data_IF_323943107777
#
_entry.id   IF_323943107777
#
_cell.length_a   1.000
_cell.length_b   1.000
_cell.length_c   1.000
_cell.angle_alpha   90.00
_cell.angle_beta   90.00
_cell.angle_gamma   90.00
#
_symmetry.space_group_name_H-M   'P 1'
#
loop_
_entity.id
_entity.type
_entity.pdbx_description
1 polymer ?
#
# COMPACT_ATOMS: atom_id res chain seq x y z
N UNK A 1 29.75 38.19 37.81
CA UNK A 1 28.25 38.48 36.72
C UNK A 1 28.49 37.40 35.89
N UNK A 2 28.07 36.13 36.00
CA UNK A 2 27.21 35.12 34.65
C UNK A 2 28.87 34.76 34.06
N UNK A 3 28.75 33.06 34.40
CA UNK A 3 29.23 32.61 33.70
C UNK A 3 28.74 31.96 32.22
N UNK A 4 29.36 31.94 31.36
CA UNK A 4 28.18 31.37 30.04
C UNK A 4 28.25 29.93 29.82
N UNK A 5 27.01 29.45 29.69
CA UNK A 5 27.71 27.61 29.87
C UNK A 5 27.45 27.59 27.95
N UNK A 6 28.36 26.83 27.88
CA UNK A 6 28.40 25.82 26.46
C UNK A 6 26.55 24.80 26.28
N UNK A 7 26.24 25.30 25.54
CA UNK A 7 25.08 23.67 25.02
C UNK A 7 24.53 23.76 23.85
N UNK A 8 25.25 22.73 22.65
CA UNK A 8 24.83 22.52 21.42
C UNK A 8 23.23 22.01 21.37
N UNK A 9 22.68 22.33 20.02
CA UNK A 9 21.99 21.55 19.21
C UNK A 9 21.74 21.85 18.15
N UNK A 10 22.18 20.89 17.12
CA UNK A 10 21.47 20.84 16.01
C UNK A 10 20.12 21.40 15.89
N UNK A 11 20.03 21.99 14.42
CA UNK A 11 18.44 22.36 14.34
C UNK A 11 19.10 21.31 12.34
N UNK A 12 18.56 20.18 12.61
CA UNK A 12 18.33 19.63 11.29
C UNK A 12 16.60 20.31 10.73
N UNK A 13 16.33 20.91 9.49
CA UNK A 13 15.64 21.58 8.76
C UNK A 13 14.65 19.90 7.60
N UNK A 14 14.47 19.30 8.91
CA UNK A 14 13.56 18.53 7.81
C UNK A 14 12.64 19.26 6.97
N UNK A 15 12.86 19.60 5.89
CA UNK A 15 11.32 20.26 4.85
C UNK A 15 10.56 19.24 4.78
N UNK A 16 9.53 18.57 5.79
CA UNK A 16 8.57 17.93 5.38
C UNK A 16 7.65 18.61 4.01
N UNK A 17 7.16 18.25 3.33
CA UNK A 17 6.20 18.64 2.75
C UNK A 17 6.01 18.39 1.07
N UNK A 18 6.49 17.47 0.49
CA UNK A 18 5.55 16.96 -1.03
C UNK A 18 4.99 16.31 -0.60
N UNK A 19 3.48 16.93 -0.43
CA UNK A 19 2.72 15.91 -0.76
C UNK A 19 2.44 15.65 -2.45
N UNK A 20 2.96 14.60 -2.71
CA UNK A 20 2.78 14.31 -3.78
C UNK A 20 0.71 14.27 -4.28
N UNK A 21 0.30 14.55 -5.56
CA UNK A 21 -1.12 14.48 -5.43
C UNK A 21 -1.45 13.22 -5.74
N UNK A 22 -1.94 12.95 -4.66
CA UNK A 22 -2.30 10.53 -4.61
C UNK A 22 -3.58 11.20 -5.76
N UNK A 23 -3.04 10.50 -7.21
CA UNK A 23 -3.16 10.19 -8.45
C UNK A 23 -3.85 8.63 -8.62
N UNK A 24 -4.32 8.02 -6.90
CA UNK A 24 -5.45 7.26 -6.73
C UNK A 24 -6.14 7.77 -6.90
N UNK A 25 -6.99 8.28 -8.12
CA UNK A 25 -8.45 8.76 -8.53
C UNK A 25 -9.67 7.03 -8.11
N UNK A 26 -9.19 7.06 -7.15
CA UNK A 26 -10.33 5.38 -7.53
C UNK A 26 -11.71 5.62 -7.71
N UNK A 27 -12.61 6.80 -8.36
CA UNK A 27 -13.50 7.52 -8.75
C UNK A 27 -13.91 6.26 -10.38
N UNK A 28 -12.98 5.60 -10.94
CA UNK A 28 -13.09 4.93 -11.77
C UNK A 28 -13.32 3.37 -11.66
N UNK A 29 -13.03 2.82 -9.86
CA UNK A 29 -13.65 1.90 -9.27
C UNK A 29 -14.97 2.04 -8.67
N UNK A 30 -16.18 1.18 -8.96
CA UNK A 30 -17.24 1.51 -8.67
C UNK A 30 -17.35 0.58 -6.91
N UNK A 31 -17.31 1.00 -6.17
CA UNK A 31 -17.35 0.81 -4.68
C UNK A 31 -17.88 -0.07 -4.56
N UNK A 32 -19.55 -0.53 -5.12
CA UNK A 32 -20.14 -1.90 -5.10
C UNK A 32 -19.91 -3.01 -5.92
N UNK A 33 -19.27 -2.75 -7.09
CA UNK A 33 -17.82 -3.75 -7.43
C UNK A 33 -16.90 -3.97 -6.46
N UNK A 34 -16.43 -3.43 -5.93
CA UNK A 34 -15.42 -4.13 -5.28
C UNK A 34 -16.00 -4.76 -3.75
N UNK A 35 -17.25 -4.15 -3.31
CA UNK A 35 -18.14 -4.68 -2.41
C UNK A 35 -18.67 -6.18 -2.52
N UNK A 36 -18.69 -6.12 -4.14
CA UNK A 36 -19.73 -7.37 -4.59
C UNK A 36 -18.36 -8.32 -4.69
N UNK A 37 -16.81 -8.14 -4.97
CA UNK A 37 -15.85 -9.57 -5.10
C UNK A 37 -15.46 -9.73 -3.74
N UNK A 38 -16.16 -8.99 -2.68
CA UNK A 38 -15.20 -9.18 -1.59
C UNK A 38 -16.43 -9.85 -1.35
N UNK A 39 -17.83 -10.15 -0.96
CA UNK A 39 -18.86 -10.66 -0.87
C UNK A 39 -18.48 -12.62 -0.31
N UNK A 40 -18.30 -12.85 -1.65
CA UNK A 40 -17.92 -14.30 -1.74
C UNK A 40 -15.99 -14.74 -1.36
N UNK A 41 -15.80 -13.75 -0.53
CA UNK A 41 -14.38 -14.12 -0.10
C UNK A 41 -14.24 -14.86 1.52
N UNK A 42 -13.66 -15.66 1.75
CA UNK A 42 -13.81 -15.97 3.49
C UNK A 42 -13.85 -14.84 4.31
N UNK A 43 -14.50 -14.67 5.46
CA UNK A 43 -14.73 -13.48 6.57
C UNK A 43 -13.35 -13.33 7.58
N UNK A 44 -12.72 -14.28 7.27
CA UNK A 44 -11.48 -14.35 7.38
C UNK A 44 -10.32 -13.52 7.00
N UNK A 45 -10.71 -14.01 5.63
CA UNK A 45 -9.78 -13.04 4.39
C UNK A 45 -9.78 -11.71 4.20
N UNK A 46 -11.79 -11.47 4.80
CA UNK A 46 -11.99 -9.81 4.56
C UNK A 46 -11.22 -9.18 5.74
N UNK A 47 -11.57 -9.90 7.16
CA UNK A 47 -10.85 -9.21 8.19
C UNK A 47 -9.43 -9.09 8.11
N UNK A 48 -8.98 -9.42 7.91
CA UNK A 48 -7.12 -9.47 7.32
C UNK A 48 -6.83 -8.23 6.41
N UNK A 49 -7.44 -8.23 5.21
CA UNK A 49 -7.62 -7.30 4.50
C UNK A 49 -8.10 -6.01 5.17
N UNK A 50 -9.01 -5.54 5.80
CA UNK A 50 -9.34 -4.39 6.52
C UNK A 50 -8.11 -4.16 7.92
N UNK A 51 -7.91 -5.09 8.35
CA UNK A 51 -6.84 -4.79 9.33
C UNK A 51 -5.10 -3.98 8.62
N UNK A 52 -5.08 -4.97 7.46
CA UNK A 52 -3.98 -4.32 6.95
C UNK A 52 -4.33 -3.04 6.33
N UNK A 53 -5.60 -2.81 5.70
CA UNK A 53 -5.56 -1.50 5.57
C UNK A 53 -5.82 -0.45 6.49
N UNK A 54 -6.15 -0.73 7.64
CA UNK A 54 -6.25 0.26 8.69
C UNK A 54 -4.96 0.26 9.05
N UNK A 55 -3.55 -0.50 9.16
CA UNK A 55 -2.62 -0.57 9.81
C UNK A 55 -1.99 0.85 8.66
N UNK A 56 -2.21 0.32 7.17
CA UNK A 56 -1.35 1.14 6.03
C UNK A 56 -1.98 2.29 6.67
N UNK A 57 -3.08 3.11 6.83
CA UNK A 57 -3.45 4.44 6.60
C UNK A 57 -3.06 4.75 8.10
N UNK A 58 -2.44 3.95 9.49
CA UNK A 58 -1.77 4.58 10.42
C UNK A 58 -0.39 4.85 10.50
N UNK A 59 0.27 4.11 9.02
CA UNK A 59 1.66 4.58 8.45
C UNK A 59 2.33 3.41 9.07
N UNK A 60 2.18 2.64 9.77
CA UNK A 60 2.71 1.06 10.22
C UNK A 60 2.73 0.19 9.38
N UNK A 61 3.35 0.28 8.24
CA UNK A 61 3.77 -0.16 7.33
C UNK A 61 4.15 -1.57 7.20
N UNK A 62 4.65 -2.13 8.34
CA UNK A 62 5.12 -3.35 8.55
C UNK A 62 3.98 -4.29 9.34
N UNK A 63 3.24 -3.74 9.99
CA UNK A 63 1.71 -4.41 10.50
C UNK A 63 1.08 -4.55 8.97
N UNK A 64 1.05 -4.06 8.38
CA UNK A 64 0.16 -3.66 6.86
C UNK A 64 0.80 -5.43 6.45
N UNK A 65 1.73 -4.79 5.85
CA UNK A 65 2.47 -6.05 5.57
C UNK A 65 2.28 -7.91 6.17
N UNK A 66 2.09 -7.40 7.20
CA UNK A 66 1.77 -8.80 7.98
C UNK A 66 0.73 -9.22 7.73
N UNK A 67 -0.35 -8.39 7.68
CA UNK A 67 -1.61 -9.02 7.66
C UNK A 67 -1.89 -8.97 5.85
N UNK A 68 -1.43 -8.37 5.10
CA UNK A 68 -1.83 -8.35 3.60
C UNK A 68 -0.89 -10.13 3.13
N UNK A 69 0.44 -10.49 3.98
CA UNK A 69 0.99 -11.71 3.77
C UNK A 69 0.23 -12.85 3.94
N UNK A 70 -0.75 -12.28 5.59
CA UNK A 70 -1.70 -13.93 5.93
C UNK A 70 -2.74 -13.67 4.82
N UNK A 71 -3.23 -12.86 3.79
CA UNK A 71 -4.53 -13.06 3.17
C UNK A 71 -4.16 -13.64 2.46
N UNK A 72 -2.58 -13.48 1.76
CA UNK A 72 -1.69 -14.28 0.67
C UNK A 72 -1.56 -15.93 0.45
N UNK A 73 -1.59 -16.00 2.32
CA UNK A 73 -1.63 -17.68 2.78
C UNK A 73 -2.38 -18.38 2.64
N UNK A 74 -3.61 -17.47 2.97
CA UNK A 74 -4.67 -17.64 3.08
C UNK A 74 -5.83 -17.84 1.70
N UNK A 75 -5.37 -17.44 0.65
CA UNK A 75 -6.16 -17.20 -0.43
C UNK A 75 -5.49 -16.68 -1.96
N UNK A 76 -4.12 -17.54 -1.89
CA UNK A 76 -3.40 -16.90 -2.81
C UNK A 76 -3.84 -16.26 -4.18
N UNK A 77 -5.02 -16.48 -4.70
CA UNK A 77 -5.90 -16.24 -5.99
C UNK A 77 -6.70 -14.99 -5.94
N UNK A 78 -6.27 -14.15 -4.47
CA UNK A 78 -6.78 -12.93 -4.04
C UNK A 78 -5.65 -11.98 -4.88
N UNK A 79 -6.38 -10.92 -5.75
CA UNK A 79 -5.27 -9.81 -5.97
C UNK A 79 -5.15 -8.80 -4.86
N UNK A 80 -6.45 -8.60 -4.41
CA UNK A 80 -6.19 -7.29 -2.90
C UNK A 80 -5.04 -7.65 -2.33
N UNK A 81 -5.09 -8.73 -1.69
CA UNK A 81 -3.68 -9.20 -0.73
C UNK A 81 -2.10 -9.15 -1.41
N UNK A 82 -2.27 -9.26 -2.67
CA UNK A 82 -0.91 -8.89 -3.01
C UNK A 82 -0.59 -8.02 -3.42
N UNK A 83 -1.92 -7.28 -4.01
CA UNK A 83 -1.40 -5.65 -3.92
C UNK A 83 -1.28 -4.33 -2.56
N UNK A 84 -2.04 -5.07 -1.56
CA UNK A 84 -1.57 -5.10 -0.15
C UNK A 84 -0.03 -4.82 -0.16
N UNK A 85 0.38 -6.05 -0.48
CA UNK A 85 1.66 -6.44 0.09
C UNK A 85 2.59 -5.16 -1.12
N UNK A 86 2.06 -5.24 -2.15
CA UNK A 86 2.95 -4.02 -3.25
C UNK A 86 2.76 -2.71 -2.39
N UNK A 87 1.58 -2.39 -1.77
CA UNK A 87 1.41 -0.82 -1.64
C UNK A 87 2.76 -0.63 -0.27
N UNK A 88 2.56 -1.93 0.55
CA UNK A 88 3.20 -1.70 1.79
C UNK A 88 5.19 -1.69 1.75
N UNK A 89 4.81 -2.38 0.60
CA UNK A 89 6.28 -2.68 0.38
C UNK A 89 6.78 -1.77 -0.36
N UNK A 90 6.25 -0.85 -1.03
CA UNK A 90 6.70 0.39 -2.01
C UNK A 90 7.24 1.70 -0.75
N UNK A 91 5.99 1.57 0.34
CA UNK A 91 6.20 2.47 1.49
C UNK A 91 7.14 2.20 2.07
N UNK A 92 8.01 1.05 2.53
CA UNK A 92 8.98 1.06 2.94
C UNK A 92 10.08 0.94 2.34
N UNK A 93 10.30 1.32 0.84
CA UNK A 93 11.20 1.12 -0.02
C UNK A 93 11.99 0.14 -0.27
N UNK A 94 11.25 -1.23 -0.40
CA UNK A 94 11.61 -2.42 -0.52
C UNK A 94 10.95 -2.41 -2.42
N UNK A 95 11.51 -1.71 -3.00
CA UNK A 95 11.22 -1.62 -4.40
C UNK A 95 11.60 -2.99 -5.30
N UNK A 96 12.18 -3.89 -5.09
CA UNK A 96 11.96 -4.90 -5.91
C UNK A 96 11.17 -5.77 -5.27
N UNK A 97 10.80 -6.26 -3.82
CA UNK A 97 9.58 -7.07 -3.48
C UNK A 97 7.99 -6.32 -3.71
N UNK A 98 7.99 -5.17 -3.60
CA UNK A 98 6.91 -3.83 -4.21
C UNK A 98 6.65 -4.35 -6.17
N UNK A 99 7.72 -4.73 -6.75
CA UNK A 99 7.34 -5.14 -8.15
C UNK A 99 7.04 -6.71 -8.56
N UNK A 100 7.90 -7.41 -7.59
CA UNK A 100 7.34 -8.99 -7.78
C UNK A 100 5.87 -9.23 -7.24
N UNK A 101 5.45 -8.37 -6.04
CA UNK A 101 3.89 -8.48 -5.43
C UNK A 101 3.41 -7.98 -6.43
N UNK A 102 3.26 -6.42 -7.24
CA UNK A 102 2.67 -6.09 -8.08
C UNK A 102 2.26 -6.61 -9.44
N UNK A 103 3.29 -7.67 -10.32
CA UNK A 103 3.58 -8.23 -10.71
C UNK A 103 2.25 -9.25 -10.54
N UNK A 104 2.38 -10.04 -9.46
CA UNK A 104 1.64 -11.39 -9.36
C UNK A 104 -0.16 -10.89 -9.34
N UNK A 105 -0.17 -9.50 -8.78
CA UNK A 105 -1.55 -8.93 -8.24
C UNK A 105 -2.05 -8.96 -9.95
N UNK A 106 -1.25 -8.23 -10.65
CA UNK A 106 -1.91 -8.02 -12.46
C UNK A 106 -2.06 -9.64 -12.73
N UNK A 107 -1.05 -10.30 -12.66
CA UNK A 107 -1.36 -11.51 -13.41
C UNK A 107 -2.51 -12.49 -13.24
N UNK A 108 -3.29 -11.91 -11.95
CA UNK A 108 -4.59 -12.48 -11.36
C UNK A 108 -5.60 -12.21 -12.12
N UNK A 109 -5.60 -10.55 -12.12
CA UNK A 109 -6.92 -9.82 -13.34
C UNK A 109 -5.97 -9.37 -13.91
N UNK A 110 -6.73 -10.33 -15.38
CA UNK A 110 -6.14 -10.26 -16.81
C UNK A 110 -7.02 -9.36 -17.36
N UNK A 111 -6.75 -8.04 -17.26
CA UNK A 111 -8.05 -7.17 -17.82
C UNK A 111 -7.74 -5.78 -17.23
N UNK A 112 -7.24 -5.85 -15.68
CA UNK A 112 -6.89 -4.28 -14.96
C UNK A 112 -5.69 -4.26 -15.02
N UNK A 113 -5.27 -3.84 -16.21
CA UNK A 113 -4.38 -2.79 -16.50
C UNK A 113 -4.72 -1.71 -16.28
N UNK A 114 -3.86 -1.45 -14.98
CA UNK A 114 -3.98 0.23 -14.25
C UNK A 114 -2.71 0.87 -14.41
N UNK A 115 -2.07 0.48 -15.72
CA UNK A 115 -1.81 1.75 -16.62
C UNK A 115 -2.72 2.33 -17.45
N UNK A 116 -2.68 3.52 -17.49
CA UNK A 116 -3.64 4.19 -18.18
C UNK A 116 -3.32 3.97 -19.30
N UNK A 117 -4.20 3.47 -20.90
CA UNK A 117 -3.85 2.99 -22.40
C UNK A 117 -2.86 4.56 -22.87
N UNK A 118 -2.82 5.54 -22.04
CA UNK A 118 -1.80 6.41 -22.67
C UNK A 118 -0.37 6.04 -22.12
N UNK A 119 -0.45 5.45 -21.32
CA UNK A 119 0.84 4.93 -21.21
C UNK A 119 1.83 4.52 -21.61
N UNK A 120 1.44 3.19 -22.54
CA UNK A 120 1.59 2.53 -23.65
C UNK A 120 1.99 2.38 -24.87
N UNK A 121 2.18 3.56 -24.85
CA UNK A 121 2.82 4.03 -27.12
C UNK A 121 4.51 4.32 -26.79
N UNK A 122 4.94 3.41 -27.77
CA UNK A 122 5.48 3.68 -28.21
C UNK A 122 5.81 2.40 -29.16
#
# INVERSE_FOLDING_TARGET
MRIACLLAALAVTVAAGACRPDDQRTDTIDPNAAMQVRAHWPPEVAAQLDSGSTAFRDDDYETALGHYTRVTEMAPDIAAGWFGIYMAQHALGHTEAAAAAYERAQGMVPGATLLHPADTVR
#
